data_IF_096231845020
#
_entry.id   IF_096231845020
#
_cell.length_a   1.000
_cell.length_b   1.000
_cell.length_c   1.000
_cell.angle_alpha   90.00
_cell.angle_beta   90.00
_cell.angle_gamma   90.00
#
_symmetry.space_group_name_H-M   'P 1'
#
loop_
_entity.id
_entity.type
_entity.pdbx_description
1 polymer ?
#
# COMPACT_ATOMS: atom_id res chain seq x y z
N UNK A 1 39.43 9.62 11.30
CA UNK A 1 39.14 9.64 12.78
C UNK A 1 37.45 9.21 12.12
N UNK A 2 36.55 8.55 13.22
CA UNK A 2 35.48 8.19 12.40
C UNK A 2 34.43 8.44 13.30
N UNK A 3 33.46 9.43 12.64
CA UNK A 3 32.22 9.91 13.31
C UNK A 3 31.47 9.13 13.99
N UNK A 4 31.18 8.87 15.30
CA UNK A 4 29.94 8.15 15.89
C UNK A 4 29.07 8.72 16.22
N UNK A 5 27.42 8.51 15.93
CA UNK A 5 26.84 9.20 17.07
C UNK A 5 26.83 8.95 18.56
N UNK A 6 25.73 10.44 19.10
CA UNK A 6 25.87 10.53 20.12
C UNK A 6 24.47 9.94 20.70
N UNK A 7 23.59 8.69 19.94
CA UNK A 7 23.11 8.04 19.92
C UNK A 7 22.76 6.90 19.41
N UNK A 8 22.42 5.44 20.71
CA UNK A 8 22.40 4.46 19.73
C UNK A 8 20.91 4.13 20.03
N UNK A 9 20.22 3.26 19.23
CA UNK A 9 18.83 2.82 19.35
C UNK A 9 18.95 1.02 19.04
N UNK A 10 18.35 0.42 19.90
CA UNK A 10 18.16 -1.16 19.44
C UNK A 10 17.31 -1.06 18.47
N UNK A 11 18.10 -1.54 17.14
CA UNK A 11 16.88 -1.97 16.14
C UNK A 11 16.27 -3.59 16.50
N UNK A 12 14.64 -3.27 16.34
CA UNK A 12 14.46 -4.56 17.09
C UNK A 12 14.11 -5.07 15.83
N UNK A 13 14.42 -6.42 16.41
CA UNK A 13 14.23 -8.24 15.26
C UNK A 13 12.75 -7.99 15.16
N UNK A 14 12.26 -7.03 13.92
CA UNK A 14 10.63 -7.65 14.31
C UNK A 14 10.07 -6.30 12.19
N UNK A 15 9.19 -6.97 12.16
CA UNK A 15 8.59 -6.58 11.05
C UNK A 15 8.22 -5.09 11.35
N UNK A 16 8.52 -4.21 10.02
CA UNK A 16 7.57 -2.88 10.04
C UNK A 16 6.19 -2.92 10.38
N UNK A 17 4.98 -3.88 10.47
CA UNK A 17 3.72 -3.69 10.77
C UNK A 17 3.62 -4.28 12.64
N UNK A 18 4.71 -5.05 12.76
CA UNK A 18 5.02 -5.67 14.17
C UNK A 18 5.33 -4.27 15.27
N UNK A 19 6.29 -3.62 14.43
CA UNK A 19 6.84 -1.99 15.22
C UNK A 19 5.92 -1.34 15.27
N UNK A 20 5.13 -0.88 14.48
CA UNK A 20 3.75 0.05 14.04
C UNK A 20 2.39 -0.23 14.68
N UNK A 21 2.14 -1.32 14.98
CA UNK A 21 0.79 -2.16 15.30
C UNK A 21 0.90 -3.45 16.19
N UNK A 22 2.15 -3.28 17.24
CA UNK A 22 2.33 -4.82 17.76
C UNK A 22 2.31 -5.97 17.58
N UNK A 23 1.17 -5.92 17.23
CA UNK A 23 0.25 -7.26 16.54
C UNK A 23 -1.04 -7.01 15.40
N UNK A 24 -1.29 -8.34 14.72
CA UNK A 24 -2.72 -8.17 14.09
C UNK A 24 -3.79 -7.37 14.55
N UNK A 25 -3.68 -8.14 15.96
CA UNK A 25 -5.17 -8.22 17.34
C UNK A 25 -4.93 -7.38 18.44
N UNK A 26 -3.81 -6.60 18.29
CA UNK A 26 -3.55 -5.82 19.44
C UNK A 26 -4.66 -4.38 19.50
N UNK A 27 -4.84 -4.31 20.82
CA UNK A 27 -5.83 -3.31 20.78
C UNK A 27 -4.95 -2.12 20.41
N UNK A 28 -5.78 -1.00 19.73
CA UNK A 28 -5.37 0.42 19.29
C UNK A 28 -6.33 1.48 19.86
N UNK A 29 -6.05 2.75 19.56
CA UNK A 29 -6.79 3.51 20.20
C UNK A 29 -7.67 3.85 18.85
N UNK A 30 -9.31 3.82 19.39
CA UNK A 30 -10.71 4.09 18.53
C UNK A 30 -10.84 5.61 18.46
N UNK A 31 -9.90 6.61 19.21
CA UNK A 31 -10.59 7.93 19.23
C UNK A 31 -9.47 9.00 18.55
N UNK A 32 -8.34 8.55 19.46
CA UNK A 32 -6.99 9.39 19.03
C UNK A 32 -6.68 9.12 17.36
N UNK A 33 -7.12 10.57 16.87
CA UNK A 33 -6.85 10.99 15.30
C UNK A 33 -4.95 10.87 14.90
N UNK A 34 -4.76 9.97 14.08
CA UNK A 34 -3.47 9.76 13.74
C UNK A 34 -2.70 9.89 12.79
N UNK A 35 -3.47 10.01 11.15
CA UNK A 35 -3.74 10.58 10.09
C UNK A 35 -4.66 11.42 9.88
N UNK A 36 -4.83 12.25 9.02
CA UNK A 36 -5.77 13.41 8.56
C UNK A 36 -5.57 13.71 7.44
N UNK A 37 -6.54 13.76 6.50
CA UNK A 37 -6.69 14.84 5.23
C UNK A 37 -6.48 16.10 5.59
N UNK A 38 -6.01 17.21 5.22
CA UNK A 38 -5.80 18.57 5.34
C UNK A 38 -6.66 19.04 4.97
N UNK A 39 -7.46 18.53 3.89
CA UNK A 39 -8.77 19.42 3.17
C UNK A 39 -10.23 18.57 3.68
N UNK A 40 -10.15 17.80 4.48
CA UNK A 40 -11.55 17.50 5.34
C UNK A 40 -11.33 16.52 6.56
N UNK A 41 -10.85 17.44 7.25
CA UNK A 41 -9.82 16.87 8.71
C UNK A 41 -11.23 16.50 9.37
N UNK A 42 -12.46 16.88 9.86
CA UNK A 42 -13.70 16.66 10.71
C UNK A 42 -14.06 15.19 10.03
N UNK A 43 -13.79 15.00 8.98
CA UNK A 43 -15.00 13.71 8.55
C UNK A 43 -13.66 12.74 7.64
N UNK A 44 -12.80 13.01 7.20
CA UNK A 44 -11.57 11.99 6.85
C UNK A 44 -10.10 11.82 7.42
N UNK A 45 -10.32 11.07 8.54
CA UNK A 45 -8.79 10.87 9.21
C UNK A 45 -9.01 10.06 9.84
N UNK A 46 -7.68 9.03 10.18
CA UNK A 46 -7.70 7.86 10.46
C UNK A 46 -7.11 7.59 12.35
N UNK A 47 -7.68 6.94 12.85
CA UNK A 47 -6.93 6.45 14.40
C UNK A 47 -6.17 5.27 14.12
N UNK A 48 -5.80 5.05 15.11
CA UNK A 48 -4.41 3.94 14.73
C UNK A 48 -4.91 2.48 14.40
N UNK A 49 -6.05 2.40 14.87
CA UNK A 49 -6.80 1.28 14.93
C UNK A 49 -8.08 1.35 13.67
N UNK A 50 -8.43 2.72 12.75
CA UNK A 50 -8.20 2.19 11.53
C UNK A 50 -8.14 2.24 10.76
N UNK A 51 -6.38 2.74 10.73
CA UNK A 51 -5.13 2.67 9.19
C UNK A 51 -4.86 1.32 9.75
N UNK A 52 -4.69 0.72 10.79
CA UNK A 52 -4.51 -0.76 10.71
C UNK A 52 -5.36 -1.72 9.83
N UNK A 53 -6.69 -1.04 10.39
CA UNK A 53 -7.64 -2.02 9.43
C UNK A 53 -7.65 -1.75 8.06
N UNK A 54 -7.46 -0.36 8.05
CA UNK A 54 -7.57 -0.84 6.21
C UNK A 54 -6.12 -0.98 5.55
N UNK A 55 -4.89 -1.23 5.95
CA UNK A 55 -4.20 -2.05 5.31
C UNK A 55 -4.46 -3.46 6.06
N UNK A 56 -4.71 -3.99 6.92
CA UNK A 56 -5.07 -5.86 6.75
C UNK A 56 -5.88 -5.85 5.29
N UNK A 57 -7.24 -5.22 5.42
CA UNK A 57 -8.10 -5.27 4.09
C UNK A 57 -7.76 -5.03 3.10
N UNK A 58 -6.77 -3.95 2.65
CA UNK A 58 -5.53 -3.79 1.62
C UNK A 58 -4.97 -5.22 1.22
N UNK A 59 -4.60 -5.63 2.12
CA UNK A 59 -3.56 -7.03 2.36
C UNK A 59 -3.97 -7.83 1.92
N UNK A 60 -5.14 -7.90 2.13
CA UNK A 60 -5.78 -9.35 2.21
C UNK A 60 -6.11 -8.86 0.60
N UNK A 61 -7.06 -8.21 0.28
CA UNK A 61 -7.45 -8.09 -1.63
C UNK A 61 -6.59 -8.15 -2.24
N UNK A 62 -5.07 -7.59 -2.40
CA UNK A 62 -3.60 -7.76 -2.96
C UNK A 62 -3.25 -9.37 -2.97
N UNK A 63 -3.15 -10.14 -1.81
CA UNK A 63 -3.17 -11.47 -1.85
C UNK A 63 -4.23 -11.83 -2.39
N UNK A 64 -5.53 -11.57 -2.64
CA UNK A 64 -6.87 -12.29 -3.22
C UNK A 64 -6.77 -11.99 -5.51
N UNK A 65 -6.14 -10.89 -5.25
CA UNK A 65 -5.81 -10.54 -6.64
C UNK A 65 -5.08 -11.51 -6.95
N UNK A 66 -4.17 -11.58 -6.27
CA UNK A 66 -3.03 -12.76 -7.07
C UNK A 66 -1.49 -12.33 -6.79
N UNK A 67 -1.10 -11.11 -5.89
CA UNK A 67 0.13 -10.76 -5.36
C UNK A 67 0.45 -11.72 -4.62
N UNK A 68 1.93 -12.07 -5.22
CA UNK A 68 2.99 -13.30 -3.82
C UNK A 68 3.46 -12.45 -3.13
N UNK A 69 4.33 -13.07 -2.43
CA UNK A 69 5.82 -12.30 -2.03
C UNK A 69 7.15 -12.15 -2.40
N UNK A 70 7.66 -11.18 -2.51
CA UNK A 70 8.47 -10.46 -3.73
C UNK A 70 7.67 -9.76 -4.66
N UNK A 71 6.73 -9.71 -4.99
CA UNK A 71 5.90 -9.34 -6.29
C UNK A 71 5.75 -7.44 -5.73
N UNK A 72 5.87 -6.73 -6.87
CA UNK A 72 6.38 -5.38 -6.92
C UNK A 72 4.57 -4.85 -6.95
N UNK A 73 4.18 -3.34 -5.88
CA UNK A 73 2.87 -2.90 -6.53
C UNK A 73 3.24 -1.13 -6.40
N UNK A 74 3.38 -1.15 -7.53
CA UNK A 74 3.94 0.87 -8.07
C UNK A 74 2.59 1.49 -7.23
N UNK A 75 2.91 2.71 -7.00
CA UNK A 75 2.42 3.60 -6.52
C UNK A 75 2.14 5.32 -7.60
N UNK A 76 2.29 5.61 -8.67
CA UNK A 76 2.03 6.85 -8.86
C UNK A 76 0.82 8.05 -8.32
N UNK A 77 0.93 8.71 -7.69
CA UNK A 77 0.37 9.72 -6.87
C UNK A 77 1.17 10.86 -5.87
N UNK A 78 0.29 12.10 -6.20
CA UNK A 78 0.72 12.68 -4.93
C UNK A 78 0.29 11.96 -3.42
N UNK A 79 0.96 12.74 -2.53
CA UNK A 79 0.69 11.91 -0.84
C UNK A 79 -0.95 12.50 -0.99
N UNK A 80 -1.50 11.24 -0.37
CA UNK A 80 -2.97 11.63 -0.01
C UNK A 80 -2.95 10.75 1.42
N UNK A 81 -4.03 10.60 2.16
CA UNK A 81 -4.74 9.99 3.20
C UNK A 81 -4.20 8.08 3.13
N UNK A 82 -4.51 7.82 2.22
CA UNK A 82 -4.71 6.46 1.60
C UNK A 82 -3.04 6.29 1.07
N UNK A 83 -1.91 6.83 0.83
CA UNK A 83 -0.68 6.41 0.58
C UNK A 83 -0.18 5.59 1.34
N UNK A 84 -0.21 5.90 2.59
CA UNK A 84 0.16 5.00 3.69
C UNK A 84 -0.54 3.87 3.92
N UNK A 85 -1.64 3.61 3.56
CA UNK A 85 -2.32 2.48 4.02
C UNK A 85 -2.11 1.41 2.59
N UNK A 86 -1.53 2.21 1.04
CA UNK A 86 -1.02 0.97 0.37
C UNK A 86 0.41 0.89 0.62
N UNK A 87 1.06 1.89 0.80
CA UNK A 87 2.28 1.43 1.70
C UNK A 87 2.31 0.20 2.07
N UNK A 88 1.92 0.62 3.50
CA UNK A 88 1.80 -0.74 4.51
C UNK A 88 0.69 -1.70 4.11
N UNK A 89 -0.41 -1.92 3.19
CA UNK A 89 -1.07 -2.74 2.49
C UNK A 89 -0.26 -3.58 1.94
N UNK A 90 0.45 -2.99 1.12
CA UNK A 90 1.43 -3.59 0.14
C UNK A 90 2.65 -4.91 1.03
N UNK A 91 3.41 -3.95 2.25
CA UNK A 91 4.26 -4.36 3.39
C UNK A 91 3.61 -5.75 3.67
N UNK A 92 2.23 -5.46 4.36
CA UNK A 92 1.64 -6.62 5.01
C UNK A 92 1.03 -7.76 4.01
N UNK A 93 0.92 -8.05 2.81
CA UNK A 93 0.77 -8.48 1.76
C UNK A 93 1.84 -9.27 1.89
N UNK A 94 3.30 -8.75 1.83
CA UNK A 94 4.49 -10.00 1.48
C UNK A 94 4.96 -9.00 0.21
N UNK A 95 4.60 -7.81 -0.51
CA UNK A 95 4.55 -7.54 -1.62
C UNK A 95 5.97 -6.38 -0.77
N UNK A 96 6.28 -5.79 -2.18
CA UNK A 96 7.44 -4.90 -2.33
C UNK A 96 6.66 -3.51 -3.17
N UNK A 97 6.73 -2.58 -1.78
CA UNK A 97 6.18 -0.98 -2.25
C UNK A 97 7.28 -0.42 -3.21
N UNK A 98 6.96 0.05 -3.90
CA UNK A 98 7.87 1.04 -5.25
C UNK A 98 6.97 2.35 -5.36
N UNK A 99 7.74 3.68 -5.06
CA UNK A 99 6.70 4.88 -5.25
C UNK A 99 7.40 5.62 -6.16
N UNK A 100 6.61 6.15 -7.40
CA UNK A 100 7.20 6.96 -8.61
C UNK A 100 6.46 8.36 -7.58
N UNK A 101 7.22 9.41 -8.86
CA UNK A 101 7.43 10.31 -8.09
C UNK A 101 6.15 11.19 -9.29
N UNK A 102 5.17 11.84 -8.89
CA UNK A 102 3.91 11.88 -9.46
C UNK A 102 4.06 12.92 -10.72
N UNK A 103 5.12 13.71 -11.06
CA UNK A 103 5.31 15.04 -11.81
C UNK A 103 6.02 13.98 -12.72
N UNK A 104 6.22 12.57 -12.88
CA UNK A 104 6.79 12.28 -14.37
C UNK A 104 6.07 12.08 -15.10
N UNK A 105 6.81 11.86 -16.59
CA UNK A 105 6.24 11.95 -17.84
C UNK A 105 6.28 10.27 -18.27
N UNK A 106 5.28 10.57 -19.28
CA UNK A 106 4.97 8.86 -19.57
C UNK A 106 6.45 7.58 -19.74
N UNK A 107 7.47 8.48 -20.18
CA UNK A 107 8.92 7.57 -20.51
C UNK A 107 10.03 7.13 -19.31
N UNK A 108 9.21 8.28 -18.20
CA UNK A 108 10.40 7.95 -16.94
C UNK A 108 9.35 6.92 -16.50
N UNK A 109 7.85 7.26 -16.08
CA UNK A 109 7.28 5.76 -15.36
C UNK A 109 7.35 4.90 -16.28
N UNK A 110 7.68 4.35 -17.45
CA UNK A 110 7.68 3.46 -17.90
C UNK A 110 9.05 2.74 -17.67
N UNK A 111 9.74 3.76 -17.57
CA UNK A 111 11.11 2.74 -17.31
C UNK A 111 11.92 2.59 -15.89
N UNK A 112 10.56 3.25 -14.88
CA UNK A 112 10.66 2.60 -13.78
C UNK A 112 9.80 1.48 -13.49
N UNK A 113 8.67 1.24 -13.78
CA UNK A 113 7.72 0.14 -14.09
C UNK A 113 8.59 -0.86 -14.75
N UNK A 114 9.51 -0.94 -15.70
CA UNK A 114 10.39 -1.50 -16.33
C UNK A 114 11.17 -2.36 -15.59
N UNK A 115 11.95 -1.62 -14.99
CA UNK A 115 13.11 -2.02 -13.87
C UNK A 115 12.68 -2.53 -12.76
N UNK A 116 11.41 -1.67 -12.25
CA UNK A 116 11.08 -2.42 -11.03
C UNK A 116 10.32 -4.01 -11.26
N UNK A 117 9.93 -4.22 -12.69
CA UNK A 117 8.68 -5.14 -12.63
C UNK A 117 7.68 -5.45 -12.05
N UNK A 118 7.24 -4.01 -11.91
CA UNK A 118 5.70 -4.27 -10.81
C UNK A 118 4.62 -4.88 -12.30
N UNK A 119 3.98 -5.61 -11.01
CA UNK A 119 2.49 -6.04 -10.73
C UNK A 119 1.42 -5.61 -11.37
N UNK A 120 1.53 -4.45 -10.51
CA UNK A 120 0.45 -3.46 -10.32
C UNK A 120 1.13 -2.04 -10.57
N UNK A 121 0.08 -1.23 -10.94
CA UNK A 121 -0.11 0.22 -11.11
C UNK A 121 -0.85 0.49 -10.22
N UNK A 122 -0.99 1.73 -9.18
CA UNK A 122 -2.01 2.55 -8.38
C UNK A 122 -1.70 3.69 -9.21
N UNK A 123 -2.37 4.48 -10.08
CA UNK A 123 -2.51 5.81 -10.47
C UNK A 123 -3.51 6.97 -10.09
N UNK A 124 -2.96 7.77 -9.40
CA UNK A 124 -3.73 8.80 -9.12
C UNK A 124 -4.57 9.58 -10.62
N UNK A 125 -5.91 9.92 -9.75
CA UNK A 125 -7.17 10.48 -11.25
C UNK A 125 -6.10 11.52 -11.64
N UNK A 126 -5.51 12.69 -11.24
CA UNK A 126 -5.06 13.44 -12.43
C UNK A 126 -4.16 13.16 -13.38
N UNK A 127 -2.99 12.04 -12.70
CA UNK A 127 -1.80 11.49 -13.47
C UNK A 127 -2.50 10.13 -14.59
N UNK A 128 -3.82 9.88 -14.34
CA UNK A 128 -4.02 8.26 -14.97
C UNK A 128 -3.54 8.38 -16.40
N UNK A 129 -3.61 9.16 -17.11
CA UNK A 129 -3.22 9.60 -18.43
C UNK A 129 -2.21 8.94 -18.80
N UNK A 130 -1.18 9.72 -18.25
CA UNK A 130 0.61 9.47 -17.64
C UNK A 130 0.27 7.84 -17.65
N UNK A 131 -0.39 7.47 -16.61
CA UNK A 131 0.16 5.95 -15.68
C UNK A 131 -0.22 5.24 -17.26
N UNK A 132 -1.35 4.92 -18.40
CA UNK A 132 -1.73 4.56 -18.99
C UNK A 132 -0.88 4.21 -19.88
N UNK A 133 -0.28 5.49 -20.49
CA UNK A 133 0.72 5.47 -21.35
C UNK A 133 1.65 4.85 -21.69
N UNK A 134 2.16 4.74 -20.00
CA UNK A 134 3.35 4.05 -19.41
C UNK A 134 3.32 3.31 -19.55
N UNK A 135 2.37 2.39 -19.26
CA UNK A 135 1.76 1.13 -19.17
C UNK A 135 1.78 0.06 -20.56
N UNK A 136 1.06 1.08 -21.12
CA UNK A 136 1.06 0.72 -22.53
C UNK A 136 2.51 0.57 -23.26
N UNK A 137 2.93 1.49 -23.30
CA UNK A 137 4.85 1.41 -23.77
C UNK A 137 5.50 0.47 -23.61
N UNK A 138 5.09 -0.57 -22.23
CA UNK A 138 5.82 -1.90 -21.94
C UNK A 138 5.33 -3.20 -21.78
N UNK A 139 3.95 -2.70 -22.71
CA UNK A 139 3.27 -3.87 -22.79
C UNK A 139 2.26 -4.48 -21.70
N UNK A 140 2.21 -3.42 -20.57
CA UNK A 140 1.17 -3.85 -19.33
C UNK A 140 -0.26 -3.72 -19.45
N UNK A 141 -0.87 -4.86 -19.27
CA UNK A 141 -2.42 -4.78 -19.59
C UNK A 141 -2.86 -3.66 -18.65
N UNK A 142 -4.33 -3.10 -19.34
CA UNK A 142 -4.73 -2.12 -18.53
C UNK A 142 -5.53 -2.84 -17.12
N UNK A 143 -6.39 -4.25 -16.92
CA UNK A 143 -6.52 -4.50 -15.68
C UNK A 143 -5.65 -4.91 -14.55
N UNK A 144 -3.94 -4.48 -15.12
CA UNK A 144 -3.50 -4.35 -13.91
C UNK A 144 -3.19 -2.91 -13.55
N UNK A 145 -3.68 -1.93 -14.12
CA UNK A 145 -3.66 -0.91 -13.84
C UNK A 145 -5.22 0.02 -13.12
N UNK A 146 -4.81 0.19 -11.61
CA UNK A 146 -6.02 0.80 -11.18
C UNK A 146 -6.27 2.19 -10.76
N UNK A 147 -7.29 2.92 -11.06
CA UNK A 147 -7.46 3.99 -10.59
C UNK A 147 -7.55 3.98 -9.13
N UNK A 148 -6.64 4.98 -8.63
CA UNK A 148 -6.33 5.02 -6.76
C UNK A 148 -6.53 6.80 -6.90
N UNK A 149 -7.52 6.91 -5.61
CA UNK A 149 -8.28 8.32 -5.15
C UNK A 149 -8.44 7.98 -3.38
N UNK A 150 -9.09 8.64 -2.71
CA UNK A 150 -10.02 8.90 -1.52
C UNK A 150 -11.39 8.70 -1.49
N UNK A 151 -11.68 8.40 -2.90
CA UNK A 151 -13.28 8.28 -3.02
C UNK A 151 -13.71 6.72 -2.21
N UNK A 152 -13.25 6.00 -2.04
CA UNK A 152 -12.87 4.93 -1.59
C UNK A 152 -13.30 4.80 -0.23
N UNK A 153 -12.99 6.06 0.80
CA UNK A 153 -13.41 6.26 2.27
C UNK A 153 -15.29 6.48 1.76
N UNK A 154 -15.79 7.14 0.98
CA UNK A 154 -16.65 7.70 0.67
C UNK A 154 -17.87 6.64 0.22
N UNK A 155 -17.22 5.50 -0.24
CA UNK A 155 -17.64 4.37 -1.14
C UNK A 155 -18.47 4.79 -2.45
N UNK A 156 -17.64 5.65 -2.84
CA UNK A 156 -18.13 6.79 -4.21
C UNK A 156 -17.49 6.01 -5.44
N UNK A 157 -15.99 5.54 -5.32
CA UNK A 157 -15.02 5.16 -6.40
C UNK A 157 -15.76 4.33 -7.19
N UNK A 158 -15.19 4.25 -9.04
CA UNK A 158 -15.46 3.30 -9.63
C UNK A 158 -14.22 3.41 -10.42
N UNK A 159 -13.68 2.51 -11.86
CA UNK A 159 -12.89 2.53 -12.50
C UNK A 159 -13.08 3.67 -13.18
N UNK A 160 -11.72 3.56 -14.49
CA UNK A 160 -11.61 4.46 -15.65
C UNK A 160 -11.36 4.52 -16.24
N UNK A 161 -11.23 4.84 -17.70
CA UNK A 161 -10.69 4.36 -18.93
C UNK A 161 -10.11 3.72 -19.25
N UNK A 162 -11.01 2.14 -18.89
CA UNK A 162 -10.63 0.77 -18.77
C UNK A 162 -9.85 0.44 -17.51
N UNK A 163 -9.45 1.18 -17.11
CA UNK A 163 -8.77 0.78 -15.65
C UNK A 163 -9.30 -0.01 -14.66
N UNK A 164 -9.15 -0.53 -13.53
CA UNK A 164 -9.61 -0.86 -12.55
C UNK A 164 -10.14 0.11 -11.34
N UNK A 165 -10.97 0.01 -10.36
CA UNK A 165 -10.70 0.89 -9.04
C UNK A 165 -9.75 0.23 -8.37
N UNK A 166 -8.85 0.79 -7.41
CA UNK A 166 -8.35 0.17 -6.40
C UNK A 166 -9.26 0.05 -4.89
N UNK A 167 -10.21 0.03 -4.94
CA UNK A 167 -11.43 0.15 -4.01
C UNK A 167 -12.12 -1.98 -4.20
N UNK A 168 -11.66 -2.43 -5.25
CA UNK A 168 -11.47 -3.39 -5.93
C UNK A 168 -10.76 -4.48 -4.61
N UNK A 169 -9.35 -3.95 -4.42
CA UNK A 169 -8.67 -4.45 -4.08
C UNK A 169 -8.69 -4.22 -2.36
N UNK A 170 -10.27 -3.66 -1.62
CA UNK A 170 -10.02 -3.60 -0.32
C UNK A 170 -10.79 -4.77 -0.24
N UNK A 171 -10.54 -5.95 0.54
CA UNK A 171 -11.59 -6.68 1.43
C UNK A 171 -12.62 -6.09 2.90
N UNK A 172 -13.26 -6.69 2.91
CA UNK A 172 -14.88 -6.41 4.03
C UNK A 172 -13.71 -6.78 5.42
N UNK A 173 -14.45 -5.90 6.01
CA UNK A 173 -14.22 -5.89 7.48
C UNK A 173 -13.75 -7.36 8.16
N UNK A 174 -14.39 -8.16 7.72
CA UNK A 174 -14.82 -9.56 8.70
C UNK A 174 -13.81 -10.68 7.78
N UNK A 175 -13.40 -10.55 6.26
CA UNK A 175 -12.28 -10.81 5.65
C UNK A 175 -10.96 -10.68 6.05
N UNK A 176 -10.54 -9.49 6.59
CA UNK A 176 -9.49 -8.76 7.25
C UNK A 176 -9.03 -9.75 8.43
N UNK A 177 -10.39 -9.75 9.46
CA UNK A 177 -9.94 -10.71 10.73
C UNK A 177 -9.73 -12.10 11.01
N UNK A 178 -10.04 -12.63 9.79
CA UNK A 178 -10.16 -14.19 9.38
C UNK A 178 -8.75 -14.12 9.19
N UNK A 179 -8.08 -13.05 8.37
CA UNK A 179 -6.97 -13.34 7.88
C UNK A 179 -5.88 -13.67 8.88
N UNK A 180 -5.48 -12.93 9.82
CA UNK A 180 -4.61 -12.71 10.81
C UNK A 180 -4.43 -14.15 12.08
N UNK A 181 -5.33 -14.90 11.63
CA UNK A 181 -5.46 -16.29 12.96
C UNK A 181 -4.79 -17.17 11.95
N UNK A 182 -4.38 -17.14 11.20
CA UNK A 182 -3.99 -18.92 10.40
C UNK A 182 -2.52 -18.91 9.83
N UNK A 183 -2.05 -17.58 9.28
CA UNK A 183 -1.02 -17.42 8.21
C UNK A 183 -0.20 -16.45 8.69
N UNK A 184 -0.48 -15.60 9.71
CA UNK A 184 0.90 -14.84 10.49
C UNK A 184 1.93 -15.25 10.95
N UNK A 185 1.90 -16.12 11.44
CA UNK A 185 2.55 -17.30 12.12
C UNK A 185 3.51 -18.19 11.41
N UNK A 186 3.30 -18.07 9.78
CA UNK A 186 4.42 -18.47 8.38
C UNK A 186 5.76 -16.96 8.13
N UNK A 187 5.13 -16.07 8.86
CA UNK A 187 5.48 -14.95 7.90
C UNK A 187 6.74 -14.22 9.17
N UNK A 188 6.66 -14.84 10.31
CA UNK A 188 7.24 -14.48 11.38
C UNK A 188 9.18 -15.51 11.28
N UNK A 189 8.44 -16.61 10.63
CA UNK A 189 9.91 -17.55 9.95
C UNK A 189 10.49 -17.23 9.15
N UNK A 190 10.15 -16.25 8.06
CA UNK A 190 10.69 -15.69 7.03
C UNK A 190 11.67 -14.64 6.90
N UNK A 191 11.98 -14.27 8.53
CA UNK A 191 13.27 -14.06 9.06
C UNK A 191 13.78 -14.54 8.89
N UNK A 192 14.45 -15.83 8.75
CA UNK A 192 15.04 -16.58 8.73
C UNK A 192 15.91 -17.06 7.32
N UNK A 193 15.44 -16.56 6.66
CA UNK A 193 15.98 -16.25 5.25
C UNK A 193 16.57 -16.21 4.01
N UNK A 194 17.30 -14.97 5.00
CA UNK A 194 18.26 -14.23 4.22
C UNK A 194 19.29 -14.29 4.83
N UNK A 195 20.38 -14.56 3.80
CA UNK A 195 21.75 -14.98 4.40
C UNK A 195 22.75 -13.98 4.87
#
# INVERSE_FOLDING_TARGET
>A
MVFKSRWCVEIPNASLPTVIFGSPTATLSTTKCSFIDAARPDTHYFTAHDYRLWCQRFAVGLRKSGVKTGDRVLLFSPSDLFFLVVFMGIVMAGGIFTGANPTYIPRELAYQLKDSGAKYLLCAEGSLDTGIKAAKSIGMGLDRVFLFNSAVFDGTGSGARGCRYWGDLIASPTEAAGSSGSRYQLQVNLIELWP
#
